data_IF_424834996175
#
_entry.id   IF_424834996175
#
_cell.length_a   1.000
_cell.length_b   1.000
_cell.length_c   1.000
_cell.angle_alpha   90.00
_cell.angle_beta   90.00
_cell.angle_gamma   90.00
#
_symmetry.space_group_name_H-M   'P 1'
#
loop_
_entity.id
_entity.type
_entity.pdbx_description
1 polymer ?
#
# COMPACT_ATOMS: atom_id res chain seq x y z
N UNK A 1 13.85 29.06 -24.66
CA UNK A 1 13.10 27.52 -24.22
C UNK A 1 11.89 27.45 -25.28
N UNK A 2 12.73 26.34 -25.70
CA UNK A 2 12.02 26.16 -27.20
C UNK A 2 10.41 25.34 -27.10
N UNK A 3 9.69 25.69 -28.18
CA UNK A 3 8.18 25.37 -27.93
C UNK A 3 7.94 23.47 -27.81
N UNK A 4 8.80 22.95 -28.62
CA UNK A 4 9.57 21.54 -28.84
C UNK A 4 9.42 20.48 -27.42
N UNK A 5 10.07 21.15 -26.64
CA UNK A 5 10.45 20.67 -25.05
C UNK A 5 9.14 20.40 -24.37
N UNK A 6 8.39 21.66 -24.43
CA UNK A 6 6.98 21.74 -23.63
C UNK A 6 6.61 20.65 -24.62
N UNK A 7 6.35 20.23 -25.58
CA UNK A 7 5.59 19.40 -26.21
C UNK A 7 5.70 17.94 -25.62
N UNK A 8 7.03 17.60 -26.01
CA UNK A 8 7.63 16.33 -25.25
C UNK A 8 7.35 15.76 -24.23
N UNK A 9 7.58 17.33 -23.01
CA UNK A 9 7.32 16.89 -21.58
C UNK A 9 6.26 16.64 -21.19
N UNK A 10 5.18 17.49 -21.84
CA UNK A 10 3.57 17.29 -22.16
C UNK A 10 3.18 15.72 -22.32
N UNK A 11 3.77 15.05 -23.73
CA UNK A 11 3.15 13.42 -23.88
C UNK A 11 4.53 12.58 -22.74
N UNK A 12 5.25 12.74 -22.13
CA UNK A 12 5.82 12.13 -21.12
C UNK A 12 5.28 12.07 -20.14
N UNK A 13 4.95 13.10 -19.47
CA UNK A 13 4.10 13.19 -18.42
C UNK A 13 2.58 12.46 -18.53
N UNK A 14 1.94 12.35 -19.80
CA UNK A 14 0.33 11.58 -20.30
C UNK A 14 1.27 10.23 -19.94
N UNK A 15 2.30 9.90 -20.51
CA UNK A 15 2.42 8.49 -20.60
C UNK A 15 3.22 7.83 -18.79
N UNK A 16 3.28 8.74 -18.02
CA UNK A 16 3.65 8.39 -16.53
C UNK A 16 2.24 8.38 -16.04
N UNK A 17 1.50 9.12 -16.53
CA UNK A 17 0.52 9.38 -15.84
C UNK A 17 -0.82 8.06 -16.19
N UNK A 18 -0.32 7.34 -17.63
CA UNK A 18 -0.88 6.29 -17.85
C UNK A 18 -1.05 5.23 -17.45
N UNK A 19 0.73 5.11 -17.40
CA UNK A 19 1.93 3.24 -16.29
C UNK A 19 1.16 4.00 -14.82
N UNK A 20 1.21 4.52 -13.71
CA UNK A 20 0.61 4.52 -12.91
C UNK A 20 -0.70 4.00 -12.62
N UNK A 21 -1.76 4.75 -13.28
CA UNK A 21 -3.08 4.34 -13.75
C UNK A 21 -3.08 2.29 -14.00
N UNK A 22 -2.52 2.16 -14.86
CA UNK A 22 -2.43 0.93 -14.87
C UNK A 22 -1.81 0.03 -14.08
N UNK A 23 -0.58 0.54 -13.54
CA UNK A 23 -0.32 -0.09 -12.20
C UNK A 23 -1.13 -0.20 -11.22
N UNK A 24 -1.98 0.72 -10.81
CA UNK A 24 -2.93 0.87 -9.67
C UNK A 24 -3.78 -0.08 -9.96
N UNK A 25 -4.31 -0.19 -11.11
CA UNK A 25 -5.62 -1.09 -11.58
C UNK A 25 -5.46 -2.63 -11.42
N UNK A 26 -3.97 -2.58 -11.81
CA UNK A 26 -3.11 -4.16 -11.49
C UNK A 26 -3.28 -4.37 -9.77
N UNK A 27 -2.90 -3.89 -9.03
CA UNK A 27 -2.68 -3.54 -7.56
C UNK A 27 -3.87 -3.77 -6.98
N UNK A 28 -5.20 -2.91 -7.29
CA UNK A 28 -6.43 -2.90 -6.81
C UNK A 28 -6.80 -4.02 -7.47
N UNK A 29 -7.12 -4.61 -8.07
CA UNK A 29 -7.05 -6.48 -8.54
C UNK A 29 -6.68 -7.18 -7.71
N UNK A 30 -5.57 -7.41 -7.44
CA UNK A 30 -4.67 -7.91 -6.54
C UNK A 30 -5.02 -7.71 -5.14
N UNK A 31 -5.12 -6.76 -4.26
CA UNK A 31 -5.75 -6.57 -3.17
C UNK A 31 -7.30 -6.56 -3.08
N UNK A 32 -8.50 -6.66 -3.80
CA UNK A 32 -9.77 -7.12 -3.76
C UNK A 32 -9.32 -8.60 -3.22
N UNK A 33 -8.63 -9.12 -4.21
CA UNK A 33 -9.05 -11.04 -4.23
C UNK A 33 -8.43 -10.89 -2.77
N UNK A 34 -7.15 -10.60 -2.00
CA UNK A 34 -6.51 -10.67 -0.87
C UNK A 34 -7.45 -10.25 -0.25
N UNK A 35 -8.22 -9.02 0.00
CA UNK A 35 -9.30 -8.69 0.96
C UNK A 35 -10.30 -9.39 1.31
N UNK A 36 -10.76 -9.68 -0.15
CA UNK A 36 -12.02 -10.58 0.18
C UNK A 36 -11.82 -12.53 0.23
N UNK A 37 -10.27 -13.07 0.19
CA UNK A 37 -10.26 -13.97 0.82
C UNK A 37 -10.31 -13.86 2.64
N UNK A 38 -9.11 -12.55 3.26
CA UNK A 38 -8.76 -12.39 4.30
C UNK A 38 -10.15 -12.06 5.12
N UNK A 39 -11.48 -12.02 4.79
CA UNK A 39 -12.51 -11.50 5.63
C UNK A 39 -13.66 -11.99 5.31
N UNK A 40 -14.24 -12.64 5.85
CA UNK A 40 -15.48 -13.46 5.53
C UNK A 40 -16.93 -12.09 5.52
N UNK A 41 -17.86 -12.82 5.05
CA UNK A 41 -18.75 -11.21 5.20
C UNK A 41 -18.94 -11.12 6.89
N UNK A 42 -19.43 -12.22 7.53
CA UNK A 42 -19.55 -12.51 8.75
C UNK A 42 -18.66 -11.66 9.75
N UNK A 43 -17.48 -11.25 9.67
CA UNK A 43 -16.51 -11.17 10.53
C UNK A 43 -16.43 -9.75 10.26
N UNK A 44 -16.99 -8.65 8.86
CA UNK A 44 -16.70 -7.48 9.43
C UNK A 44 -17.59 -6.59 10.18
N UNK A 45 -16.30 -5.83 10.87
CA UNK A 45 -16.53 -5.37 11.87
C UNK A 45 -17.85 -4.38 12.01
N UNK A 46 -18.15 -3.84 13.09
CA UNK A 46 -19.01 -3.01 13.28
C UNK A 46 -18.58 -1.77 13.52
N UNK A 47 -19.51 -0.61 13.31
CA UNK A 47 -18.94 0.77 13.56
C UNK A 47 -18.75 1.43 14.67
N UNK A 48 -19.53 0.25 15.84
CA UNK A 48 -18.71 1.15 17.66
C UNK A 48 -17.41 0.55 17.80
N UNK A 49 -17.24 -1.29 17.41
CA UNK A 49 -15.72 -1.60 17.48
C UNK A 49 -15.02 -1.18 16.41
N UNK A 50 -15.23 -0.34 15.43
CA UNK A 50 -13.89 0.53 14.66
C UNK A 50 -14.25 1.77 15.31
N UNK A 51 -15.36 2.27 16.08
CA UNK A 51 -15.01 3.56 16.93
C UNK A 51 -14.25 3.24 18.21
N UNK A 52 -14.66 2.34 18.93
CA UNK A 52 -13.67 1.52 19.61
C UNK A 52 -12.07 1.37 19.67
N UNK A 53 -11.78 0.86 18.47
CA UNK A 53 -10.57 1.50 18.14
C UNK A 53 -9.97 2.77 17.49
N UNK A 54 -10.73 3.70 16.92
CA UNK A 54 -10.55 4.92 17.05
C UNK A 54 -9.96 5.60 18.45
N UNK A 55 -10.86 5.28 19.63
CA UNK A 55 -10.83 6.23 20.84
C UNK A 55 -9.66 5.35 21.65
N UNK A 56 -9.00 3.73 21.46
CA UNK A 56 -8.07 3.54 21.66
C UNK A 56 -6.67 3.96 21.24
N UNK A 57 -6.91 4.32 20.08
CA UNK A 57 -5.00 5.24 19.65
C UNK A 57 -5.23 6.34 20.11
N UNK A 58 -6.43 7.20 20.24
CA UNK A 58 -6.04 8.81 21.09
C UNK A 58 -6.01 8.23 22.54
N UNK A 59 -5.84 7.15 23.25
CA UNK A 59 -5.81 6.92 24.29
C UNK A 59 -4.53 7.60 24.87
N UNK A 60 -4.52 7.97 26.37
CA UNK A 60 -2.97 8.46 27.15
C UNK A 60 -1.85 7.29 26.81
N UNK A 61 -2.13 6.60 27.25
CA UNK A 61 -1.37 5.30 27.25
C UNK A 61 -0.76 4.81 26.05
N UNK A 62 -0.95 4.54 25.28
CA UNK A 62 -0.77 4.39 23.54
C UNK A 62 -0.25 5.62 23.11
N UNK A 63 -0.09 6.72 23.40
CA UNK A 63 0.38 7.67 22.74
C UNK A 63 1.88 8.07 23.36
N UNK A 64 1.88 7.74 25.03
CA UNK A 64 3.04 7.93 25.68
C UNK A 64 4.17 6.98 25.03
N UNK A 65 3.79 5.86 25.10
CA UNK A 65 4.02 4.65 24.45
C UNK A 65 4.68 4.50 23.04
N UNK A 66 3.93 5.44 22.10
CA UNK A 66 4.61 5.78 20.74
C UNK A 66 5.59 6.75 20.51
N UNK A 67 5.85 7.74 21.70
CA UNK A 67 6.64 8.85 21.67
C UNK A 67 7.77 8.09 22.81
N UNK A 68 7.70 7.47 23.53
CA UNK A 68 8.73 6.73 23.98
C UNK A 68 9.51 5.60 22.79
N UNK A 69 8.53 4.88 21.97
CA UNK A 69 9.02 4.15 20.89
C UNK A 69 10.08 4.82 19.29
N UNK A 70 9.16 5.78 19.43
CA UNK A 70 9.27 6.35 17.53
C UNK A 70 9.41 7.76 17.94
N UNK A 71 9.83 8.61 19.34
CA UNK A 71 9.47 9.86 19.33
C UNK A 71 9.18 10.99 18.85
N UNK A 72 7.66 10.23 18.48
CA UNK A 72 6.71 10.77 17.79
C UNK A 72 4.94 10.30 18.30
N UNK A 73 4.00 11.24 18.31
CA UNK A 73 2.65 10.68 18.30
C UNK A 73 2.26 9.64 17.55
N UNK A 74 1.35 8.60 17.61
CA UNK A 74 0.83 8.29 16.57
C UNK A 74 0.00 8.43 15.69
N UNK A 75 0.09 8.57 14.50
CA UNK A 75 -1.11 8.55 12.93
C UNK A 75 -2.17 8.04 13.59
N UNK A 76 -3.22 8.23 14.01
CA UNK A 76 -4.79 7.62 14.29
C UNK A 76 -5.80 7.61 13.23
N UNK A 77 -4.90 8.80 11.77
CA UNK A 77 -5.94 9.02 10.55
C UNK A 77 -6.72 7.67 9.90
N UNK A 78 -5.65 6.83 9.92
CA UNK A 78 -6.47 5.38 9.45
C UNK A 78 -7.77 4.95 9.93
N UNK A 79 -7.85 4.90 11.25
CA UNK A 79 -8.46 4.46 12.46
C UNK A 79 -9.70 5.40 12.19
N UNK A 80 -9.39 6.85 12.43
CA UNK A 80 -10.71 8.00 12.02
C UNK A 80 -11.63 7.32 10.64
N UNK A 81 -10.83 7.43 9.77
CA UNK A 81 -11.40 7.09 8.40
C UNK A 81 -11.93 5.98 8.55
N UNK A 82 -11.64 4.27 8.66
CA UNK A 82 -12.23 3.02 9.37
C UNK A 82 -13.73 3.53 9.88
N UNK A 83 -13.50 4.22 10.96
CA UNK A 83 -14.84 4.73 11.70
C UNK A 83 -16.02 5.61 10.65
N UNK A 84 -15.55 6.90 10.15
CA UNK A 84 -15.89 7.43 9.48
C UNK A 84 -16.66 6.49 8.16
N UNK A 85 -15.77 5.84 7.42
CA UNK A 85 -16.55 4.70 6.02
C UNK A 85 -17.09 3.89 6.57
N UNK A 86 -17.25 3.56 7.61
CA UNK A 86 -18.67 2.57 8.32
C UNK A 86 -20.01 3.39 8.56
N UNK A 87 -19.55 4.63 9.17
CA UNK A 87 -20.83 5.46 9.14
C UNK A 87 -21.48 5.68 7.63
N UNK A 88 -20.46 5.83 6.47
CA UNK A 88 -21.68 6.45 5.56
C UNK A 88 -22.05 5.34 4.44
N UNK A 89 -21.41 4.43 5.09
CA UNK A 89 -21.96 2.65 4.77
C UNK A 89 -23.33 2.81 5.16
N UNK A 90 -23.66 2.88 6.51
CA UNK A 90 -24.78 2.19 7.27
C UNK A 90 -26.25 1.84 6.80
N UNK A 91 -26.48 2.73 5.71
CA UNK A 91 -27.60 2.61 5.33
C UNK A 91 -28.00 2.09 3.92
N UNK A 92 -26.61 0.48 3.76
CA UNK A 92 -26.54 0.23 2.48
C UNK A 92 -27.09 -1.57 3.09
N UNK A 93 -27.56 -2.18 2.02
CA UNK A 93 -28.19 -3.78 2.44
C UNK A 93 -26.85 -4.38 3.30
N UNK A 94 -26.23 -5.07 3.73
CA UNK A 94 -25.21 -6.38 4.31
C UNK A 94 -24.33 -6.63 3.19
N UNK A 95 -24.87 -7.00 2.12
CA UNK A 95 -24.08 -7.21 0.85
C UNK A 95 -23.09 -6.32 0.35
N UNK A 96 -23.71 -5.29 -0.30
CA UNK A 96 -23.36 -3.91 -0.57
C UNK A 96 -22.59 -3.50 0.29
N UNK A 97 -22.82 -3.30 1.51
CA UNK A 97 -22.46 -3.16 2.89
C UNK A 97 -20.98 -3.33 2.97
N UNK A 98 -20.83 -5.03 2.59
CA UNK A 98 -19.40 -5.46 2.13
C UNK A 98 -18.79 -5.39 0.97
N UNK A 99 -19.31 -5.55 -0.27
CA UNK A 99 -18.26 -5.27 -1.47
C UNK A 99 -17.95 -3.74 -1.08
N UNK A 100 -18.48 -2.79 -0.72
CA UNK A 100 -17.75 -1.04 -0.40
C UNK A 100 -16.82 -1.32 0.16
N UNK A 101 -16.86 -1.98 1.68
CA UNK A 101 -15.92 -2.00 2.14
C UNK A 101 -14.63 -2.71 1.66
N UNK A 102 -14.79 -3.47 1.40
CA UNK A 102 -13.33 -4.80 0.55
C UNK A 102 -13.04 -3.80 -0.29
N UNK A 103 -13.97 -3.04 -1.02
CA UNK A 103 -13.56 -2.05 -2.41
C UNK A 103 -12.18 -1.00 -1.81
N UNK A 104 -13.09 -0.50 -0.73
CA UNK A 104 -12.43 0.96 -0.29
C UNK A 104 -11.03 0.25 0.83
N UNK A 105 -11.26 -1.06 1.59
CA UNK A 105 -9.65 -1.52 2.04
C UNK A 105 -8.82 -1.91 0.52
N UNK A 106 -9.22 -2.33 -0.23
CA UNK A 106 -8.24 -2.73 -1.39
C UNK A 106 -7.78 -1.65 -1.83
N UNK A 107 -8.23 -0.17 -2.09
CA UNK A 107 -7.75 0.99 -2.88
C UNK A 107 -6.97 1.71 -2.02
N UNK A 108 -7.06 1.48 -0.32
CA UNK A 108 -6.46 2.22 0.65
C UNK A 108 -4.75 1.50 0.60
N UNK A 109 -5.20 0.03 0.95
CA UNK A 109 -3.76 -0.65 0.25
C UNK A 109 -3.24 -0.46 -0.76
N UNK A 110 -3.69 -0.22 -1.96
CA UNK A 110 -3.09 0.08 -3.43
C UNK A 110 -2.69 1.22 -2.71
N UNK A 111 -2.76 2.04 -2.73
CA UNK A 111 -1.94 3.76 -2.41
C UNK A 111 -1.17 3.23 -1.73
N UNK A 112 -1.50 2.73 -0.61
CA UNK A 112 0.40 2.35 0.21
C UNK A 112 1.39 1.69 -0.07
N UNK A 113 0.48 0.90 -1.56
CA UNK A 113 1.69 0.24 -1.94
C UNK A 113 2.24 0.79 -3.32
N UNK A 114 1.39 2.42 -3.84
CA UNK A 114 2.17 2.79 -4.72
C UNK A 114 3.07 4.00 -3.85
N UNK A 115 2.98 4.31 -2.61
CA UNK A 115 4.06 4.76 -2.12
C UNK A 115 5.28 3.99 -2.42
N UNK A 116 6.51 5.14 -2.77
CA UNK A 116 7.68 4.79 -3.00
C UNK A 116 8.44 3.46 -2.49
N UNK A 117 9.47 2.57 -2.80
CA UNK A 117 9.54 1.66 -2.16
C UNK A 117 9.10 0.82 -1.07
N UNK A 118 8.65 0.01 -1.67
CA UNK A 118 7.29 -1.49 -0.88
C UNK A 118 8.23 -2.72 -0.70
N UNK A 119 8.59 -3.15 0.48
CA UNK A 119 9.12 -4.70 0.54
C UNK A 119 9.34 -5.85 -0.58
N UNK A 120 7.76 -4.99 -0.96
CA UNK A 120 7.41 -6.45 -2.35
C UNK A 120 8.48 -6.25 -3.62
N UNK A 121 8.86 -4.93 -3.74
CA UNK A 121 9.97 -4.33 -4.90
C UNK A 121 11.34 -4.80 -4.51
N UNK A 122 11.40 -5.31 -3.24
CA UNK A 122 12.51 -5.62 -2.49
C UNK A 122 13.04 -7.21 -2.68
N UNK A 123 11.59 -7.49 -2.61
CA UNK A 123 11.53 -9.08 -3.20
C UNK A 123 11.29 -9.65 -4.53
N UNK A 124 10.84 -8.52 -5.18
CA UNK A 124 11.14 -8.91 -7.17
C UNK A 124 12.71 -8.63 -7.24
N UNK A 125 13.58 -7.46 -6.50
CA UNK A 125 14.73 -7.48 -6.98
C UNK A 125 15.83 -8.59 -6.52
N UNK A 126 15.24 -9.52 -5.51
CA UNK A 126 15.99 -10.46 -4.98
C UNK A 126 15.99 -11.49 -5.85
N UNK A 127 14.54 -11.82 -7.04
CA UNK A 127 14.46 -12.77 -7.54
C UNK A 127 14.85 -12.64 -8.94
N UNK A 128 15.12 -11.25 -9.22
CA UNK A 128 15.26 -11.27 -10.91
C UNK A 128 16.57 -11.80 -10.91
N UNK A 129 16.71 -12.56 -11.82
CA UNK A 129 17.81 -13.58 -12.57
C UNK A 129 19.01 -12.83 -13.04
N UNK A 130 18.86 -11.02 -12.95
CA UNK A 130 19.45 -10.38 -13.50
C UNK A 130 20.41 -9.30 -12.47
N UNK A 131 19.67 -9.30 -11.37
CA UNK A 131 19.58 -8.27 -10.18
C UNK A 131 21.29 -8.91 -9.79
N UNK A 132 22.01 -7.85 -9.43
CA UNK A 132 23.32 -7.98 -8.65
C UNK A 132 22.32 -7.73 -7.48
N UNK A 133 22.43 -8.24 -6.11
CA UNK A 133 21.76 -7.96 -4.68
C UNK A 133 22.24 -6.64 -3.99
N UNK A 134 23.67 -6.19 -4.36
CA UNK A 134 24.58 -5.69 -4.10
C UNK A 134 24.59 -4.63 -5.36
N UNK A 135 25.12 -3.08 -4.97
CA UNK A 135 25.02 -2.09 -5.91
C UNK A 135 26.96 -3.07 -6.19
N UNK A 136 27.27 -2.88 -7.52
CA UNK A 136 28.46 -3.39 -7.30
C UNK A 136 30.08 -3.03 -7.41
N UNK A 137 29.79 -1.64 -7.20
CA UNK A 137 30.55 -1.06 -6.49
C UNK A 137 31.14 -1.05 -5.07
N UNK A 138 29.92 -1.65 -3.80
CA UNK A 138 30.17 -1.68 -2.96
C UNK A 138 29.99 -3.71 -2.64
N UNK A 139 30.43 -4.24 -3.86
CA UNK A 139 30.69 -6.04 -4.04
C UNK A 139 31.70 -6.04 -3.09
N UNK A 140 31.98 -7.23 -2.28
CA UNK A 140 33.08 -7.45 -1.40
C UNK A 140 33.95 -8.59 -2.14
N UNK A 141 34.99 -8.68 -2.42
CA UNK A 141 35.85 -9.57 -2.82
C UNK A 141 35.67 -10.96 -2.48
N UNK A 142 35.43 -10.84 -1.33
CA UNK A 142 35.61 -12.02 0.09
C UNK A 142 34.14 -12.72 -0.49
N UNK A 143 32.78 -12.10 -1.00
CA UNK A 143 31.20 -12.33 -1.15
C UNK A 143 30.92 -12.00 -2.47
N UNK A 144 31.31 -12.60 -3.72
CA UNK A 144 30.77 -11.71 -4.71
C UNK A 144 28.89 -11.95 -4.66
N UNK A 145 28.82 -10.66 -5.55
CA UNK A 145 27.33 -10.63 -6.19
C UNK A 145 27.32 -12.23 -6.93
N UNK A 146 26.26 -13.25 -6.52
CA UNK A 146 26.01 -14.63 -7.22
C UNK A 146 25.47 -14.44 -8.50
N UNK A 147 26.62 -14.78 -9.68
CA UNK A 147 26.11 -15.29 -10.68
C UNK A 147 24.94 -15.51 -11.44
N UNK A 148 23.86 -15.14 -12.39
CA UNK A 148 23.15 -15.72 -12.28
C UNK A 148 23.33 -16.97 -13.46
N UNK A 149 23.37 -18.05 -13.15
CA UNK A 149 24.09 -19.13 -14.08
C UNK A 149 22.74 -20.16 -13.77
N UNK A 150 21.22 -19.79 -14.28
CA UNK A 150 20.20 -20.36 -14.88
C UNK A 150 20.30 -21.00 -16.40
N UNK A 151 20.80 -22.09 -16.77
CA UNK A 151 19.73 -22.94 -17.92
C UNK A 151 18.45 -22.89 -17.99
N UNK A 152 17.98 -22.74 -19.50
CA UNK A 152 16.63 -22.70 -19.41
C UNK A 152 16.36 -24.09 -20.20
#
# INVERSE_FOLDING_TARGET
MSTSDAAAQAAAARDETRSTRERFERLLKQELAIQSAAMSKDEMPSCTTLFDRCLSCFALFPQLNAIYRHGSFSSCEDKVDDWKACLSLRGLDPDEKYRAWIQRRAEMAARKRMSKQTTEDVWTFRFTPDGHVVDPEHESDDFPNPISTTPR
#
